data_IF_143347442632
#
_entry.id   IF_143347442632
#
_cell.length_a   1.000
_cell.length_b   1.000
_cell.length_c   1.000
_cell.angle_alpha   90.00
_cell.angle_beta   90.00
_cell.angle_gamma   90.00
#
_symmetry.space_group_name_H-M   'P 1'
#
loop_
_entity.id
_entity.type
_entity.pdbx_description
1 polymer ?
#
# COMPACT_ATOMS: atom_id res chain seq x y z
N UNK A 1 18.41 -10.87 3.58
CA UNK A 1 17.87 -10.50 2.49
C UNK A 1 18.79 -10.86 1.01
N UNK A 2 17.63 -11.53 0.55
CA UNK A 2 18.30 -12.52 -1.31
C UNK A 2 17.73 -11.46 -2.17
N UNK A 3 18.63 -10.74 -2.74
CA UNK A 3 18.17 -9.50 -3.97
C UNK A 3 17.32 -9.83 -4.54
N UNK A 4 17.44 -11.47 -5.59
CA UNK A 4 16.19 -11.64 -6.07
C UNK A 4 15.02 -11.80 -5.08
N UNK A 5 14.74 -12.27 -4.56
CA UNK A 5 13.57 -12.59 -3.66
C UNK A 5 13.15 -10.92 -3.26
N UNK A 6 13.52 -10.05 -2.64
CA UNK A 6 13.49 -8.69 -2.73
C UNK A 6 13.06 -7.98 -3.60
N UNK A 7 13.56 -8.01 -4.84
CA UNK A 7 12.93 -7.27 -6.85
C UNK A 7 11.73 -7.76 -6.66
N UNK A 8 11.89 -9.75 -6.59
CA UNK A 8 10.41 -10.55 -7.24
C UNK A 8 9.35 -9.94 -6.72
N UNK A 9 9.53 -9.55 -5.13
CA UNK A 9 8.17 -9.49 -3.86
C UNK A 9 7.97 -8.19 -4.24
N UNK A 10 8.46 -7.06 -3.95
CA UNK A 10 8.49 -5.93 -4.48
C UNK A 10 7.52 -5.80 -5.73
N UNK A 11 8.27 -6.11 -6.95
CA UNK A 11 7.61 -5.93 -7.71
C UNK A 11 5.82 -6.39 -8.72
N UNK A 12 5.95 -7.50 -7.64
CA UNK A 12 4.40 -8.41 -7.67
C UNK A 12 3.34 -7.56 -6.04
N UNK A 13 4.61 -6.94 -5.41
CA UNK A 13 3.75 -6.45 -4.16
C UNK A 13 3.02 -5.14 -4.82
N UNK A 14 4.17 -4.24 -5.75
CA UNK A 14 3.73 -2.98 -6.59
C UNK A 14 2.69 -3.14 -7.33
N UNK A 15 2.66 -3.84 -8.13
CA UNK A 15 1.42 -4.32 -9.18
C UNK A 15 0.06 -4.45 -8.68
N UNK A 16 0.04 -5.50 -7.50
CA UNK A 16 -0.84 -5.75 -6.33
C UNK A 16 -1.65 -4.63 -6.11
N UNK A 17 -0.72 -3.50 -5.25
CA UNK A 17 -0.95 -2.28 -4.74
C UNK A 17 -1.85 -0.92 -5.37
N UNK A 18 -0.87 -1.10 -6.73
CA UNK A 18 -1.64 -0.62 -8.02
C UNK A 18 -3.01 -0.99 -8.44
N UNK A 19 -2.99 -2.46 -8.44
CA UNK A 19 -4.75 -2.75 -8.99
C UNK A 19 -5.89 -2.23 -7.64
N UNK A 20 -5.33 -2.71 -6.45
CA UNK A 20 -6.00 -2.02 -6.03
C UNK A 20 -6.38 -1.06 -5.33
N UNK A 21 -5.25 0.17 -5.36
CA UNK A 21 -5.55 1.50 -5.72
C UNK A 21 -6.63 1.97 -6.20
N UNK A 22 -6.10 1.30 -7.60
CA UNK A 22 -7.57 1.77 -9.07
C UNK A 22 -9.13 1.11 -8.75
N UNK A 23 -8.94 -0.11 -7.63
CA UNK A 23 -10.10 -0.45 -7.42
C UNK A 23 -10.76 0.22 -6.35
N UNK A 24 -9.84 0.49 -5.49
CA UNK A 24 -10.66 1.51 -4.13
C UNK A 24 -10.81 2.98 -4.35
N UNK A 25 -9.66 3.16 -5.17
CA UNK A 25 -9.58 4.79 -4.96
C UNK A 25 -10.55 5.51 -6.26
N UNK A 26 -10.06 4.75 -7.35
CA UNK A 26 -10.83 4.84 -8.60
C UNK A 26 -12.31 4.45 -9.12
N UNK A 27 -12.87 3.80 -8.33
CA UNK A 27 -13.85 2.66 -8.59
C UNK A 27 -14.64 2.87 -7.46
N UNK A 28 -14.61 1.83 -6.01
CA UNK A 28 -15.71 1.77 -4.92
C UNK A 28 -15.82 3.54 -4.03
N UNK A 29 -14.40 3.99 -4.47
CA UNK A 29 -14.50 5.32 -3.68
C UNK A 29 -14.58 6.42 -4.72
N UNK A 30 -15.09 6.41 -5.37
CA UNK A 30 -14.22 7.42 -6.64
C UNK A 30 -14.90 8.84 -5.78
N UNK A 31 -16.16 8.83 -5.75
CA UNK A 31 -16.51 10.07 -5.00
C UNK A 31 -16.63 10.70 -3.72
N UNK A 32 -15.45 10.18 -2.99
CA UNK A 32 -14.62 10.26 -1.23
C UNK A 32 -13.93 10.73 -2.07
N UNK A 33 -13.27 10.56 -2.85
CA UNK A 33 -11.50 11.06 -3.32
C UNK A 33 -11.07 11.96 -4.98
N UNK A 34 -10.70 12.69 -4.54
CA UNK A 34 -10.19 13.64 -5.56
C UNK A 34 -9.25 13.14 -6.91
N UNK A 35 -10.29 13.02 -7.99
CA UNK A 35 -10.17 12.10 -9.39
C UNK A 35 -8.79 12.99 -10.06
N UNK A 36 -7.55 12.13 -10.55
CA UNK A 36 -6.51 13.10 -11.47
C UNK A 36 -7.05 14.10 -12.53
N UNK A 37 -6.88 15.02 -12.79
CA UNK A 37 -6.85 15.77 -13.98
C UNK A 37 -6.33 14.92 -15.27
N UNK A 38 -7.15 14.83 -16.29
CA UNK A 38 -6.20 14.77 -17.65
C UNK A 38 -5.45 15.45 -18.09
N UNK A 39 -4.70 14.88 -18.40
CA UNK A 39 -3.07 15.04 -18.83
C UNK A 39 -1.99 15.39 -17.49
N UNK A 40 -2.89 15.58 -16.44
CA UNK A 40 -1.87 15.25 -15.27
C UNK A 40 -0.66 14.19 -14.92
N UNK A 41 0.62 14.04 -14.44
CA UNK A 41 1.32 13.21 -13.62
C UNK A 41 1.04 12.65 -12.86
N UNK A 42 -0.19 12.61 -12.59
CA UNK A 42 -1.20 12.14 -11.19
C UNK A 42 -0.49 10.43 -11.07
N UNK A 43 -1.36 9.73 -12.37
CA UNK A 43 -0.91 8.38 -12.92
C UNK A 43 1.03 7.76 -12.10
N UNK A 44 1.77 8.73 -12.95
CA UNK A 44 2.63 8.36 -12.44
C UNK A 44 3.60 8.11 -11.00
N UNK A 45 2.92 9.29 -10.73
CA UNK A 45 3.43 9.42 -8.48
C UNK A 45 2.65 8.54 -7.99
N UNK A 46 1.51 7.97 -7.98
CA UNK A 46 0.85 6.85 -7.71
C UNK A 46 1.45 5.60 -8.08
N UNK A 47 1.28 5.50 -9.44
CA UNK A 47 2.26 4.13 -9.70
C UNK A 47 3.70 4.05 -9.16
N UNK A 48 4.68 5.54 -8.98
CA UNK A 48 5.61 5.39 -8.08
C UNK A 48 5.43 5.00 -6.67
N UNK A 49 4.13 6.02 -6.02
CA UNK A 49 3.83 5.43 -5.15
C UNK A 49 3.68 4.14 -4.32
N UNK A 50 3.09 3.20 -5.23
CA UNK A 50 2.91 1.95 -5.08
C UNK A 50 3.96 1.18 -4.92
N UNK A 51 4.37 1.15 -5.84
CA UNK A 51 6.24 0.67 -5.94
C UNK A 51 6.71 0.94 -4.77
N UNK A 52 6.84 1.85 -4.20
CA UNK A 52 7.65 2.49 -3.19
C UNK A 52 7.39 1.95 -2.36
N UNK A 53 5.91 1.61 -1.53
CA UNK A 53 5.46 0.81 -0.55
C UNK A 53 5.89 -0.59 -0.68
N UNK A 54 5.42 -1.10 -1.88
CA UNK A 54 5.95 -2.78 -1.77
C UNK A 54 7.00 -2.81 -1.90
N UNK A 55 7.98 -2.23 -2.35
CA UNK A 55 9.28 -2.37 -2.09
C UNK A 55 9.67 -2.25 -0.75
N UNK A 56 9.63 -0.92 -0.27
CA UNK A 56 9.76 -0.84 1.11
C UNK A 56 9.19 -2.30 2.29
N UNK A 57 7.96 -2.16 1.84
CA UNK A 57 7.20 -3.34 2.61
C UNK A 57 8.32 -5.18 2.46
N UNK A 58 8.35 -5.21 1.17
CA UNK A 58 9.60 -6.32 0.52
C UNK A 58 11.22 -6.36 1.41
N UNK A 59 11.35 -5.13 1.98
CA UNK A 59 12.48 -4.55 2.51
C UNK A 59 12.30 -4.92 3.98
N UNK A 60 11.48 -4.60 4.52
CA UNK A 60 10.91 -4.89 5.89
C UNK A 60 10.48 -6.88 5.66
N UNK A 61 10.12 -7.55 5.46
CA UNK A 61 9.87 -8.78 5.25
C UNK A 61 11.39 -9.13 4.73
N UNK A 62 11.85 -9.00 3.93
CA UNK A 62 13.32 -10.12 3.70
C UNK A 62 14.42 -9.73 4.27
N UNK A 63 14.49 -8.38 5.35
CA UNK A 63 15.52 -7.73 5.42
C UNK A 63 16.06 -7.73 7.30
N UNK A 64 14.72 -7.38 7.76
CA UNK A 64 14.50 -6.72 9.33
C UNK A 64 13.25 -8.30 10.19
N UNK A 65 12.43 -8.40 9.08
CA UNK A 65 11.28 -9.40 9.81
C UNK A 65 11.52 -11.33 9.64
N UNK A 66 12.15 -11.27 8.41
CA UNK A 66 12.05 -12.50 7.96
C UNK A 66 10.93 -13.34 7.58
N UNK A 67 9.87 -12.78 7.10
CA UNK A 67 8.54 -12.77 6.78
C UNK A 67 8.43 -13.90 5.40
N UNK A 68 8.05 -14.74 5.50
CA UNK A 68 8.33 -15.94 4.20
C UNK A 68 6.72 -16.67 4.20
N UNK A 69 5.79 -16.11 4.83
CA UNK A 69 4.35 -16.64 4.65
C UNK A 69 3.66 -15.54 4.89
N UNK A 70 1.80 -16.09 3.76
CA UNK A 70 1.08 -15.57 3.61
C UNK A 70 0.69 -14.98 4.65
N UNK A 71 0.29 -15.38 5.60
CA UNK A 71 -0.31 -15.36 7.03
C UNK A 71 0.51 -14.11 7.83
N UNK A 72 1.97 -14.47 8.16
CA UNK A 72 2.58 -13.29 8.36
C UNK A 72 2.89 -12.42 7.89
N UNK A 73 2.80 -12.28 6.47
CA UNK A 73 2.87 -10.56 5.72
C UNK A 73 1.44 -9.97 5.76
N UNK A 74 0.08 -11.00 6.06
CA UNK A 74 -1.11 -10.06 6.37
C UNK A 74 -1.23 -9.80 7.34
N UNK A 75 -0.63 -10.38 8.20
CA UNK A 75 -0.76 -9.79 9.54
C UNK A 75 0.55 -8.43 9.56
N UNK A 76 1.51 -8.33 9.42
CA UNK A 76 2.67 -7.14 9.34
C UNK A 76 2.09 -6.18 8.44
N UNK A 77 1.58 -7.00 7.31
CA UNK A 77 0.72 -5.62 6.60
C UNK A 77 -0.62 -4.83 6.95
N UNK A 78 -1.72 -5.54 7.57
CA UNK A 78 -2.57 -4.72 8.52
C UNK A 78 -2.18 -3.69 9.48
N UNK A 79 -0.95 -3.72 10.27
CA UNK A 79 -0.32 -2.97 11.03
C UNK A 79 0.46 -1.85 10.64
N UNK A 80 1.37 -2.34 9.59
CA UNK A 80 1.65 -1.14 8.24
C UNK A 80 0.78 -0.31 7.88
N UNK A 81 -0.23 -0.84 7.78
CA UNK A 81 -1.54 0.10 6.77
C UNK A 81 -2.03 0.76 7.74
N UNK A 82 -2.04 0.21 9.33
CA UNK A 82 -2.80 0.95 9.93
C UNK A 82 -1.60 2.34 10.45
N UNK A 83 -0.67 1.96 10.48
CA UNK A 83 0.89 3.34 10.49
C UNK A 83 0.68 4.45 9.31
N UNK A 84 1.15 3.52 8.53
CA UNK A 84 0.83 4.39 7.31
C UNK A 84 0.01 5.21 6.64
N UNK A 85 -1.50 4.54 7.25
CA UNK A 85 -2.43 5.42 6.82
C UNK A 85 -2.71 6.38 7.90
N UNK A 86 -2.54 6.04 9.36
CA UNK A 86 -2.67 7.25 10.47
C UNK A 86 -1.81 8.61 10.08
N UNK A 87 -0.38 8.01 9.26
CA UNK A 87 0.82 9.54 8.85
C UNK A 87 0.17 10.31 7.61
N UNK A 88 -0.51 9.03 7.06
CA UNK A 88 -1.01 10.01 6.00
C UNK A 88 -2.21 10.66 6.36
N UNK A 89 -2.90 9.96 6.51
CA UNK A 89 -4.16 11.27 6.95
C UNK A 89 -3.76 12.55 8.23
N UNK A 90 -3.12 12.26 9.07
CA UNK A 90 -2.79 13.16 9.72
C UNK A 90 -1.91 14.28 9.26
N UNK A 91 -1.20 13.77 7.83
CA UNK A 91 -0.73 15.13 7.40
C UNK A 91 -1.65 15.63 6.32
N UNK A 92 -2.15 15.08 5.72
CA UNK A 92 -3.27 15.48 5.29
C UNK A 92 -4.10 16.33 5.33
N UNK A 93 -5.10 15.94 6.88
CA UNK A 93 -5.65 16.84 6.98
C UNK A 93 -5.37 18.36 8.33
N UNK A 94 -3.93 17.83 8.41
CA UNK A 94 -3.09 19.30 8.81
C UNK A 94 -3.35 20.10 7.67
N UNK A 95 -3.49 19.83 6.23
CA UNK A 95 -2.54 20.91 4.90
C UNK A 95 -4.31 21.15 4.44
N UNK A 96 -5.66 20.61 5.27
CA UNK A 96 -6.50 20.83 4.41
C UNK A 96 -7.18 22.13 5.22
N UNK A 97 -8.02 22.82 4.59
CA UNK A 97 -9.12 24.09 4.89
C UNK A 97 -9.89 23.68 6.22
N UNK A 98 -10.47 22.78 6.03
CA UNK A 98 -11.53 21.58 6.31
C UNK A 98 -11.37 20.18 6.85
N UNK A 99 -11.18 19.73 8.54
CA UNK A 99 -11.01 18.21 8.74
C UNK A 99 -12.51 17.75 8.08
N UNK A 100 -12.14 16.58 7.42
CA UNK A 100 -13.16 15.72 6.96
C UNK A 100 -12.53 14.10 7.81
N UNK A 101 -13.57 14.01 8.77
CA UNK A 101 -13.36 12.59 9.50
C UNK A 101 -14.29 11.85 9.01
N UNK A 102 -15.24 11.70 7.75
CA UNK A 102 -15.68 10.41 7.47
C UNK A 102 -14.72 10.19 6.26
N UNK A 103 -14.08 10.78 5.36
CA UNK A 103 -13.07 10.57 4.40
C UNK A 103 -11.91 9.84 5.15
N UNK A 104 -10.97 10.53 6.26
CA UNK A 104 -10.11 10.16 7.46
C UNK A 104 -10.87 8.47 7.33
N UNK A 105 -12.30 7.85 8.16
CA UNK A 105 -12.48 6.60 8.52
C UNK A 105 -12.47 5.65 7.31
N UNK A 106 -12.85 5.97 5.91
CA UNK A 106 -12.45 5.62 4.99
C UNK A 106 -11.33 5.27 4.50
N UNK A 107 -10.37 6.64 3.92
CA UNK A 107 -9.22 6.24 3.78
C UNK A 107 -8.14 4.75 4.85
N UNK A 108 -8.67 5.17 6.21
CA UNK A 108 -8.16 4.13 7.35
C UNK A 108 -8.65 3.05 6.83
N UNK A 109 -9.73 2.38 6.85
CA UNK A 109 -10.28 1.41 6.39
C UNK A 109 -9.37 0.81 5.12
N UNK A 110 -9.45 1.81 3.83
CA UNK A 110 -8.43 1.10 2.91
C UNK A 110 -7.18 1.09 2.57
N UNK A 111 -6.53 1.70 3.72
CA UNK A 111 -4.47 1.65 4.11
C UNK A 111 -4.73 0.52 4.98
N UNK A 112 -5.61 -0.08 5.90
CA UNK A 112 -5.62 -1.14 6.34
C UNK A 112 -5.60 -2.31 5.37
N UNK A 113 -6.37 -2.66 5.06
CA UNK A 113 -7.21 -3.72 3.78
C UNK A 113 -6.03 -3.76 3.12
N UNK A 114 -5.64 -3.14 1.80
CA UNK A 114 -4.71 -2.77 0.81
C UNK A 114 -3.58 -3.41 1.32
N UNK A 115 -2.66 -2.81 2.40
CA UNK A 115 -1.42 -3.01 2.99
C UNK A 115 -1.64 -4.73 3.24
N UNK A 116 -2.70 -5.09 4.07
CA UNK A 116 -3.09 -6.49 4.21
C UNK A 116 -2.84 -7.29 3.20
N UNK A 117 -3.21 -6.93 2.34
CA UNK A 117 -3.86 -8.19 0.63
C UNK A 117 -1.90 -7.96 0.35
N UNK A 118 -1.37 -7.23 0.03
CA UNK A 118 -0.38 -6.15 -0.47
C UNK A 118 0.84 -7.36 0.13
N UNK A 119 0.79 -6.50 1.28
CA UNK A 119 1.70 -7.71 2.87
C UNK A 119 1.80 -9.39 2.14
N UNK A 120 0.28 -9.97 2.31
CA UNK A 120 0.03 -11.47 2.11
C UNK A 120 1.01 -11.81 1.39
N UNK A 121 0.35 -11.10 -0.03
CA UNK A 121 1.13 -11.14 -1.32
C UNK A 121 2.70 -11.22 -1.32
N UNK A 122 3.45 -10.18 -0.71
CA UNK A 122 4.79 -10.21 -0.73
C UNK A 122 5.33 -11.27 0.73
N UNK A 123 4.62 -11.90 1.61
CA UNK A 123 5.20 -12.63 2.47
C UNK A 123 4.91 -14.46 1.51
N UNK A 124 3.60 -14.29 0.54
CA UNK A 124 3.58 -15.73 -0.24
C UNK A 124 4.92 -15.24 -1.32
N UNK A 125 5.04 -14.48 -1.77
CA UNK A 125 6.18 -14.30 -2.96
C UNK A 125 7.67 -14.56 -1.94
N UNK A 126 8.15 -14.35 -1.19
CA UNK A 126 9.02 -14.59 -0.24
C UNK A 126 9.57 -16.27 0.19
N UNK A 127 8.31 -16.96 0.48
CA UNK A 127 8.22 -18.27 0.99
C UNK A 127 8.26 -19.26 -0.64
N UNK A 128 8.28 -18.60 -1.14
CA UNK A 128 8.38 -19.12 -2.98
C UNK A 128 9.97 -19.06 -3.89
N UNK A 129 10.21 -17.92 -3.53
CA UNK A 129 11.46 -17.41 -4.07
C UNK A 129 12.84 -17.75 -3.77
N UNK A 130 13.42 -19.20 -3.52
CA UNK A 130 14.72 -19.26 -3.39
C UNK A 130 15.68 -18.17 -3.96
#
# INVERSE_FOLDING_TARGET
>A
MKTKTFVIAGLVGGVVDWLLGWLFYGILFADFFPQPEEGSNAMVFITLGCFAFAFFMSYIYNKWAQITTLAGGAKAGAVIGLFMGLIANFFGMAMDIAVDYEKFAIDMAISIVMATIVGAVIGLVNGKVD
#
